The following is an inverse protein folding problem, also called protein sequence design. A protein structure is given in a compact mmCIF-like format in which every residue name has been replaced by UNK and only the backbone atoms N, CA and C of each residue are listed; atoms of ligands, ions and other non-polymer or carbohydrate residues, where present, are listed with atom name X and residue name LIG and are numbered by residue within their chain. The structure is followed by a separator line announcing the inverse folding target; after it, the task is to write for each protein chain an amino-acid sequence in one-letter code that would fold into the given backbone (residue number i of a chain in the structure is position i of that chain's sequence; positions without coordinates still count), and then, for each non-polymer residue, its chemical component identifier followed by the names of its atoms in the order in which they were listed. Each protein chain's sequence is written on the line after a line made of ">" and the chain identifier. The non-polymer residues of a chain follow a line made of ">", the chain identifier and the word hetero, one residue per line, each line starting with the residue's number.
data_IF_731560326019
#
_entry.id   IF_731560326019
#
_cell.length_a   1.000
_cell.length_b   1.000
_cell.length_c   1.000
_cell.angle_alpha   90.00
_cell.angle_beta   90.00
_cell.angle_gamma   90.00
#
_symmetry.space_group_name_H-M   'P 1'
#
loop_
_entity.id
_entity.type
_entity.pdbx_description
1 polymer ?
#
# COMPACT_ATOMS: atom_id res chain seq x y z
N UNK A 1 -1.73 -3.93 -3.83
CA UNK A 1 -2.47 -2.52 -4.52
C UNK A 1 -3.52 -2.66 -5.23
N UNK A 2 -4.14 -2.06 -4.76
CA UNK A 2 -5.95 -1.59 -6.12
C UNK A 2 -5.19 -1.42 -7.34
N UNK A 3 -5.60 -1.40 -8.01
CA UNK A 3 -5.32 -1.86 -9.73
C UNK A 3 -5.96 -0.12 -10.00
N UNK A 4 -5.05 0.86 -10.50
CA UNK A 4 -5.32 2.00 -10.99
C UNK A 4 -6.65 2.10 -11.73
N UNK A 5 -6.92 1.14 -12.38
CA UNK A 5 -7.53 1.52 -13.39
C UNK A 5 -9.45 1.23 -12.54
N UNK A 6 -8.98 0.70 -12.14
CA UNK A 6 -10.49 0.03 -10.87
C UNK A 6 -10.80 1.69 -10.04
N UNK A 7 -9.51 2.31 -9.75
CA UNK A 7 -9.60 3.81 -8.76
C UNK A 7 -10.68 5.03 -9.80
N UNK A 8 -9.80 4.48 -11.09
CA UNK A 8 -10.09 5.23 -11.95
C UNK A 8 -11.36 5.66 -12.46
N UNK A 9 -11.73 4.24 -13.27
CA UNK A 9 -13.37 4.11 -13.79
C UNK A 9 -14.32 4.13 -12.52
N UNK A 10 -13.74 3.73 -11.09
CA UNK A 10 -15.55 3.34 -9.89
C UNK A 10 -14.82 3.89 -8.81
N UNK A 11 -14.47 5.22 -8.87
CA UNK A 11 -13.66 6.17 -7.77
C UNK A 11 -14.90 6.14 -6.68
N UNK A 12 -16.14 6.34 -6.54
CA UNK A 12 -17.18 6.59 -5.92
C UNK A 12 -17.36 5.27 -5.24
N UNK A 13 -17.18 4.26 -5.18
CA UNK A 13 -17.07 2.59 -4.87
C UNK A 13 -16.09 2.41 -4.22
N UNK A 14 -14.34 3.13 -5.11
CA UNK A 14 -13.60 2.55 -3.35
C UNK A 14 -13.26 3.64 -2.39
N UNK A 15 -14.20 4.81 -2.56
CA UNK A 15 -14.32 5.61 -1.16
C UNK A 15 -15.63 4.96 -0.69
N UNK A 16 -16.58 4.87 -0.99
CA UNK A 16 -17.70 3.48 0.00
C UNK A 16 -17.12 2.12 0.87
N UNK A 17 -16.22 1.69 -0.17
CA UNK A 17 -15.28 0.47 0.42
C UNK A 17 -14.49 0.96 1.50
N UNK A 18 -13.70 2.55 1.43
CA UNK A 18 -12.99 2.89 2.49
C UNK A 18 -13.17 3.56 3.52
N UNK A 19 -15.06 3.85 3.84
CA UNK A 19 -15.63 4.15 4.49
C UNK A 19 -16.31 2.58 5.04
N UNK A 20 -16.76 2.11 4.29
CA UNK A 20 -17.28 0.81 4.91
C UNK A 20 -15.79 -0.07 5.85
N UNK A 21 -15.22 -0.33 5.50
CA UNK A 21 -13.86 -0.53 6.13
C UNK A 21 -13.02 0.26 7.25
N UNK A 22 -13.67 1.02 7.44
CA UNK A 22 -13.27 1.93 8.95
C UNK A 22 -11.76 2.36 8.76
N UNK A 23 -11.15 2.17 8.08
CA UNK A 23 -9.62 2.52 7.46
C UNK A 23 -9.25 3.19 6.49
N UNK A 24 -8.52 4.15 7.07
CA UNK A 24 -8.32 4.38 5.71
C UNK A 24 -8.72 6.17 5.35
N UNK A 25 -8.40 6.93 3.97
CA UNK A 25 -9.02 8.46 4.01
C UNK A 25 -10.03 8.24 2.84
N UNK A 26 -11.07 8.33 2.45
CA UNK A 26 -11.74 8.69 0.88
C UNK A 26 -10.79 9.68 0.24
N UNK A 27 -10.23 10.53 0.74
CA UNK A 27 -9.85 11.57 0.34
C UNK A 27 -8.55 10.88 -0.54
N UNK A 28 -7.90 10.00 -0.19
CA UNK A 28 -6.46 9.79 -0.90
C UNK A 28 -6.72 9.31 -2.64
N UNK A 29 -8.43 9.04 -2.28
CA UNK A 29 -8.76 8.70 -3.75
C UNK A 29 -8.62 9.76 -4.67
N UNK A 30 -9.18 10.96 -4.32
CA UNK A 30 -8.97 11.79 -5.22
C UNK A 30 -7.80 12.46 -5.48
N UNK A 31 -6.76 12.96 -4.60
CA UNK A 31 -5.55 13.07 -4.29
C UNK A 31 -4.70 12.09 -5.51
N UNK A 32 -4.86 10.66 -5.81
CA UNK A 32 -4.63 9.79 -6.49
C UNK A 32 -4.94 9.49 -7.77
N UNK A 33 -6.05 10.69 -8.02
CA UNK A 33 -6.64 11.04 -9.49
C UNK A 33 -6.10 12.02 -9.78
N UNK A 34 -6.25 12.99 -8.95
CA UNK A 34 -5.28 14.19 -9.64
C UNK A 34 -3.60 13.96 -9.80
N UNK A 35 -3.18 13.11 -9.15
CA UNK A 35 -1.81 12.52 -9.44
C UNK A 35 -1.56 12.11 -10.78
N UNK A 36 -2.74 11.29 -11.02
CA UNK A 36 -2.96 10.52 -12.28
C UNK A 36 -3.10 11.41 -13.46
N UNK A 37 -3.95 12.19 -13.06
CA UNK A 37 -3.87 13.07 -14.45
C UNK A 37 -3.38 14.09 -14.91
N UNK A 38 -2.47 14.29 -13.96
CA UNK A 38 -0.92 15.54 -13.67
C UNK A 38 0.02 14.37 -14.53
N UNK A 39 0.12 13.15 -13.98
CA UNK A 39 0.72 12.24 -14.86
C UNK A 39 0.74 11.96 -16.45
N UNK A 40 -0.52 11.78 -16.30
CA UNK A 40 -1.27 11.70 -17.81
C UNK A 40 -1.01 12.81 -18.74
N UNK A 41 -1.29 14.08 -18.36
CA UNK A 41 -0.78 15.14 -18.76
C UNK A 41 0.90 15.55 -19.25
N UNK A 42 1.58 15.19 -18.53
CA UNK A 42 2.98 15.48 -18.75
C UNK A 42 4.08 14.23 -19.69
N UNK A 43 2.85 13.25 -19.29
CA UNK A 43 2.99 12.18 -20.53
C UNK A 43 3.11 13.07 -21.66
N UNK A 44 1.89 13.22 -21.84
CA UNK A 44 1.38 13.79 -23.16
C UNK A 44 2.05 14.94 -23.96
N UNK A 45 2.68 15.60 -23.00
CA UNK A 45 3.14 17.01 -23.10
C UNK A 45 4.51 16.55 -23.68
N UNK A 46 5.25 15.46 -23.11
CA UNK A 46 6.36 15.26 -22.97
C UNK A 46 6.54 14.54 -24.62
N UNK A 47 5.76 13.48 -24.79
CA UNK A 47 5.81 12.83 -26.20
C UNK A 47 5.52 13.54 -27.70
N UNK A 48 4.59 14.81 -27.51
CA UNK A 48 4.38 16.13 -28.50
C UNK A 48 5.60 16.76 -28.33
N UNK A 49 6.16 17.07 -27.12
CA UNK A 49 7.33 17.88 -27.46
C UNK A 49 8.53 17.38 -28.13
N UNK A 50 9.15 15.96 -27.73
CA UNK A 50 9.69 14.80 -28.57
C UNK A 50 9.19 14.64 -29.94
N UNK A 51 7.73 14.68 -29.99
CA UNK A 51 8.14 14.23 -31.75
C UNK A 51 8.61 15.68 -32.52
N UNK A 52 7.94 17.05 -31.85
CA UNK A 52 7.77 17.84 -32.47
C UNK A 52 9.72 19.04 -32.35
N UNK A 53 10.46 18.38 -31.43
CA UNK A 53 11.78 18.29 -31.77
C UNK A 53 11.99 17.36 -32.91
N UNK A 54 11.94 16.35 -32.95
CA UNK A 54 12.68 15.27 -33.97
C UNK A 54 12.02 16.15 -35.39
N UNK A 55 10.75 16.38 -35.68
CA UNK A 55 10.43 17.00 -36.79
C UNK A 55 11.11 18.10 -37.25
N UNK A 56 11.33 19.34 -36.42
CA UNK A 56 12.27 20.03 -36.64
C UNK A 56 13.98 20.01 -36.77
N UNK A 57 14.44 18.67 -35.99
CA UNK A 57 15.25 18.38 -36.28
C UNK A 57 15.67 18.00 -37.59
N UNK A 58 14.94 17.08 -38.38
CA UNK A 58 14.86 17.04 -39.75
C UNK A 58 15.03 17.92 -41.09
N UNK A 59 13.88 19.07 -40.48
CA UNK A 59 14.24 20.29 -41.05
C UNK A 59 15.60 21.33 -40.82
N UNK A 60 15.75 20.85 -39.96
CA UNK A 60 17.30 21.84 -39.94
C UNK A 60 18.13 21.14 -40.83
N UNK A 61 18.79 19.44 -40.85
CA UNK A 61 19.28 18.86 -41.78
C UNK A 61 18.85 19.06 -43.36
N UNK A 62 17.80 19.18 -43.72
CA UNK A 62 17.59 19.61 -45.04
C UNK A 62 17.72 21.34 -45.06
N UNK A 63 17.67 22.36 -44.29
CA UNK A 63 17.83 23.41 -44.95
C UNK A 63 19.34 23.70 -44.91
N UNK A 64 20.31 23.20 -43.86
CA UNK A 64 22.01 23.37 -44.12
C UNK A 64 22.15 22.42 -45.44
N UNK A 65 21.21 21.31 -46.15
CA UNK A 65 21.84 21.45 -47.36
C UNK A 65 21.42 22.09 -48.41
N UNK A 66 20.04 22.73 -47.80
CA UNK A 66 19.93 23.49 -49.19
C UNK A 66 20.68 25.05 -48.98
N UNK A 67 21.62 25.01 -47.92
CA UNK A 67 22.09 26.30 -48.07
C UNK A 67 21.57 27.67 -47.23
N UNK A 68 20.35 27.72 -46.10
CA UNK A 68 19.47 28.50 -45.56
C UNK A 68 20.20 28.54 -44.26
N UNK A 69 21.55 28.43 -43.81
CA UNK A 69 21.89 28.71 -42.55
C UNK A 69 21.23 29.75 -41.57
N UNK A 70 20.91 31.22 -42.27
CA UNK A 70 20.01 31.33 -40.81
C UNK A 70 19.00 31.25 -40.64
N UNK A 71 18.07 30.46 -41.68
CA UNK A 71 16.52 29.84 -41.00
C UNK A 71 16.97 28.31 -40.01
N UNK A 72 18.13 27.44 -40.30
CA UNK A 72 18.45 26.63 -39.65
C UNK A 72 18.72 26.98 -38.45
N UNK A 73 20.10 27.79 -38.10
CA UNK A 73 20.33 28.19 -36.64
C UNK A 73 19.14 29.12 -35.59
N UNK A 74 18.01 29.53 -36.77
CA UNK A 74 16.73 29.92 -35.59
C UNK A 74 15.62 28.50 -34.96
N UNK A 75 16.34 27.65 -35.75
CA UNK A 75 15.13 26.22 -35.58
C UNK A 75 16.19 25.32 -35.00
N UNK A 76 17.59 25.80 -34.59
CA UNK A 76 18.86 24.93 -33.33
C UNK A 76 18.13 25.74 -32.23
N UNK A 77 18.15 27.06 -32.19
CA UNK A 77 17.87 27.63 -30.81
C UNK A 77 16.22 27.51 -30.56
N UNK A 78 15.73 26.72 -31.21
CA UNK A 78 14.13 26.25 -30.82
C UNK A 78 14.19 24.90 -30.30
N UNK A 79 14.48 24.33 -30.73
CA UNK A 79 15.17 22.73 -30.90
C UNK A 79 15.39 22.51 -29.30
N UNK A 80 16.84 23.36 -28.94
CA UNK A 80 17.26 23.74 -27.78
C UNK A 80 16.76 23.73 -26.32
N UNK A 81 15.67 25.24 -26.61
CA UNK A 81 14.46 25.11 -25.50
C UNK A 81 13.76 23.86 -25.20
N UNK A 82 13.35 23.12 -26.79
CA UNK A 82 12.50 21.96 -26.40
C UNK A 82 13.23 21.19 -25.71
N UNK A 83 14.59 21.09 -25.55
CA UNK A 83 15.98 19.44 -24.80
C UNK A 83 15.27 20.26 -23.54
N UNK A 84 15.53 21.08 -22.82
CA UNK A 84 15.45 22.24 -21.66
C UNK A 84 13.94 21.29 -21.05
N UNK A 85 13.04 21.95 -21.99
CA UNK A 85 11.11 21.00 -21.69
C UNK A 85 11.26 19.51 -21.32
N UNK A 86 11.80 19.33 -22.16
CA UNK A 86 11.74 16.92 -22.55
C UNK A 86 12.17 16.95 -20.91
N UNK A 87 13.35 17.69 -20.63
CA UNK A 87 13.95 17.27 -18.88
C UNK A 87 13.22 17.59 -18.10
N UNK A 88 12.87 19.00 -17.96
CA UNK A 88 11.24 19.28 -17.00
C UNK A 88 10.04 17.87 -16.99
N UNK A 89 10.03 17.82 -18.03
CA UNK A 89 8.71 16.91 -18.39
C UNK A 89 9.12 15.66 -17.98
N UNK A 90 10.21 15.24 -18.24
CA UNK A 90 11.24 13.70 -17.65
C UNK A 90 10.57 13.80 -16.13
N UNK A 91 11.66 14.56 -15.87
CA UNK A 91 11.74 14.63 -14.47
C UNK A 91 10.00 15.07 -13.46
N UNK A 92 9.11 15.41 -13.96
CA UNK A 92 7.75 15.75 -13.62
C UNK A 92 6.94 14.08 -13.77
N UNK A 93 7.50 13.43 -14.88
CA UNK A 93 6.79 12.40 -14.84
C UNK A 93 7.23 11.13 -14.04
N UNK A 94 8.50 11.12 -13.67
CA UNK A 94 9.14 10.07 -12.89
C UNK A 94 8.83 10.60 -10.92
N UNK A 95 8.15 12.32 -10.94
CA UNK A 95 7.96 12.45 -9.26
C UNK A 95 6.24 11.91 -9.61
N UNK A 96 5.83 12.42 -10.46
CA UNK A 96 4.26 11.84 -10.16
C UNK A 96 3.82 10.50 -10.06
N UNK A 97 4.48 9.74 -10.95
CA UNK A 97 4.66 8.56 -11.15
C UNK A 97 5.40 7.98 -9.46
N UNK A 98 6.37 8.18 -8.80
CA UNK A 98 6.31 7.66 -7.21
C UNK A 98 5.51 8.27 -6.26
N UNK A 99 4.87 9.46 -6.76
CA UNK A 99 3.85 10.14 -5.70
C UNK A 99 2.46 8.80 -5.96
N UNK A 100 2.30 8.88 -7.12
CA UNK A 100 1.28 7.68 -7.47
C UNK A 100 1.36 6.40 -7.04
N UNK A 101 2.54 5.99 -6.69
CA UNK A 101 2.92 4.69 -6.35
C UNK A 101 2.55 4.37 -4.81
N UNK A 102 3.16 5.55 -4.20
CA UNK A 102 2.62 5.88 -2.62
C UNK A 102 1.81 5.95 -2.23
N UNK A 103 0.98 6.34 -2.90
CA UNK A 103 -0.36 6.87 -2.80
C UNK A 103 -1.47 5.41 -3.27
N UNK A 104 -1.15 4.90 -3.75
CA UNK A 104 -1.80 3.57 -4.51
C UNK A 104 -1.32 2.47 -3.08
N UNK A 105 -0.21 2.42 -2.27
CA UNK A 105 -0.15 2.01 -1.29
C UNK A 105 -0.38 1.99 0.18
N UNK A 106 -1.41 3.44 0.11
CA UNK A 106 -2.09 4.06 0.95
C UNK A 106 -3.31 3.41 1.10
N UNK A 107 -3.59 2.82 -0.13
CA UNK A 107 -4.95 2.56 -0.23
C UNK A 107 -5.34 0.97 0.06
N UNK A 108 -6.36 0.75 1.01
CA UNK A 108 -6.68 -0.72 1.77
C UNK A 108 -7.84 -1.29 0.43
N UNK A 109 -7.47 -2.51 0.43
CA UNK A 109 -8.32 -3.36 -0.47
C UNK A 109 -9.41 -3.25 -0.04
N UNK A 110 -10.43 -3.38 -0.97
CA UNK A 110 -12.02 -3.26 -1.10
C UNK A 110 -12.48 -4.71 -0.58
N UNK A 111 -13.02 -4.56 0.56
CA UNK A 111 -13.75 -5.83 1.22
C UNK A 111 -14.56 -6.38 -0.03
N UNK A 112 -15.10 -7.47 0.08
CA UNK A 112 -15.59 -8.05 -0.69
C UNK A 112 -17.46 -7.93 -0.41
N UNK A 113 -18.41 -8.44 -1.63
CA UNK A 113 -19.60 -7.67 -0.76
C UNK A 113 -20.39 -8.33 -0.15
N UNK A 114 -19.56 -9.88 -0.05
CA UNK A 114 -20.21 -10.48 1.37
C UNK A 114 -20.09 -10.47 2.48
N UNK A 115 -18.95 -9.75 2.46
CA UNK A 115 -18.56 -9.33 4.31
C UNK A 115 -19.10 -8.07 4.90
N UNK A 116 -19.79 -8.39 6.07
CA UNK A 116 -20.93 -7.74 6.88
C UNK A 116 -19.45 -6.00 6.94
N UNK A 117 -20.59 -4.99 7.03
CA UNK A 117 -20.67 -4.15 7.29
C UNK A 117 -20.72 -3.74 8.99
N UNK A 118 -19.19 -3.59 9.84
CA UNK A 118 -19.31 -2.78 10.80
C UNK A 118 -18.36 -1.78 11.27
N UNK A 119 -18.52 -1.27 12.83
CA UNK A 119 -17.43 -0.49 12.75
C UNK A 119 -16.04 -0.67 13.80
N UNK A 120 -16.84 -1.96 14.40
CA UNK A 120 -15.75 -2.75 15.49
C UNK A 120 -15.88 -3.80 15.10
N UNK A 121 -14.83 -4.65 16.32
CA UNK A 121 -15.03 -6.21 16.58
C UNK A 121 -16.54 -7.00 17.20
N UNK A 122 -17.22 -5.58 17.84
CA UNK A 122 -18.35 -5.83 18.50
C UNK A 122 -19.81 -6.36 17.26
N UNK A 123 -19.55 -5.69 15.92
CA UNK A 123 -20.12 -6.34 14.62
C UNK A 123 -19.70 -7.57 13.58
N UNK A 124 -18.84 -8.51 14.07
CA UNK A 124 -18.79 -9.88 14.17
C UNK A 124 -19.71 -10.53 14.27
N UNK A 125 -19.96 -11.09 12.64
CA UNK A 125 -20.99 -12.25 12.79
C UNK A 125 -20.37 -13.57 12.99
N UNK A 126 -21.01 -14.22 14.31
CA UNK A 126 -20.77 -16.11 14.44
C UNK A 126 -20.95 -16.57 13.14
N UNK A 127 -20.15 -16.95 12.13
CA UNK A 127 -20.21 -17.82 11.15
C UNK A 127 -20.27 -19.26 11.11
N UNK A 128 -19.86 -20.11 12.82
CA UNK A 128 -19.99 -21.38 12.90
C UNK A 128 -19.67 -21.35 14.51
N UNK A 129 -20.20 -22.17 15.38
CA UNK A 129 -19.50 -22.82 16.46
C UNK A 129 -19.51 -24.13 16.92
N UNK A 130 -18.04 -24.74 16.77
CA UNK A 130 -17.68 -26.07 16.73
C UNK A 130 -17.36 -26.54 18.67
N UNK A 131 -17.82 -27.85 18.72
CA UNK A 131 -18.04 -28.26 20.03
C UNK A 131 -18.57 -27.85 21.47
N UNK A 132 -18.50 -28.03 22.48
CA UNK A 132 -19.33 -27.51 23.17
C UNK A 132 -18.22 -26.76 24.62
N UNK A 133 -18.57 -25.66 25.38
CA UNK A 133 -17.71 -24.64 26.14
C UNK A 133 -18.00 -25.27 27.31
N UNK A 134 -16.29 -26.03 27.90
CA UNK A 134 -16.68 -26.71 29.19
C UNK A 134 -17.05 -26.00 30.58
N UNK A 135 -18.43 -26.66 30.75
CA UNK A 135 -18.85 -26.18 32.52
C UNK A 135 -18.04 -25.88 33.31
N UNK A 136 -17.46 -25.44 34.29
CA UNK A 136 -16.72 -25.24 35.74
C UNK A 136 -17.89 -25.52 36.59
N UNK A 137 -18.75 -26.12 36.81
CA UNK A 137 -20.18 -25.72 37.50
C UNK A 137 -19.83 -26.88 39.00
N UNK A 138 -18.70 -26.97 39.39
CA UNK A 138 -18.07 -27.82 40.37
C UNK A 138 -18.15 -27.00 41.48
N UNK A 139 -18.74 -27.38 42.92
CA UNK A 139 -18.23 -26.42 44.19
C UNK A 139 -17.07 -26.31 44.26
N UNK A 140 -16.76 -24.67 44.92
CA UNK A 140 -16.02 -23.95 45.15
C UNK A 140 -14.49 -23.89 43.72
N UNK A 141 -15.04 -24.49 42.77
CA UNK A 141 -13.85 -24.30 41.78
C UNK A 141 -13.49 -22.60 40.58
N UNK A 142 -12.77 -22.14 41.01
CA UNK A 142 -12.58 -20.76 40.52
C UNK A 142 -11.22 -20.95 39.20
N UNK A 143 -11.81 -20.47 38.11
CA UNK A 143 -10.86 -21.19 37.07
C UNK A 143 -10.13 -19.86 36.58
N UNK A 144 -8.78 -20.38 37.25
CA UNK A 144 -7.68 -19.41 36.85
C UNK A 144 -7.24 -19.18 35.70
N UNK A 145 -7.06 -18.25 35.15
CA UNK A 145 -6.32 -17.53 33.77
C UNK A 145 -4.71 -18.56 33.61
N UNK A 146 -5.13 -18.36 32.25
CA UNK A 146 -3.19 -19.02 31.78
C UNK A 146 -2.12 -18.55 32.20
N UNK A 147 -2.04 -17.02 32.76
CA UNK A 147 -0.61 -16.70 32.57
C UNK A 147 -0.52 -17.33 34.64
N UNK A 148 -1.53 -17.68 35.05
CA UNK A 148 -1.53 -17.62 36.55
C UNK A 148 -0.75 -19.36 36.91
N UNK A 149 -1.63 -20.33 36.02
CA UNK A 149 -1.31 -21.62 35.85
C UNK A 149 -0.34 -22.04 34.97
N UNK A 150 0.30 -20.98 34.41
CA UNK A 150 1.82 -20.93 33.84
C UNK A 150 3.00 -20.91 34.73
N UNK A 151 2.61 -19.71 35.80
CA UNK A 151 3.57 -20.08 36.30
C UNK A 151 3.36 -20.42 37.45
N UNK A 152 2.47 -21.00 38.50
CA UNK A 152 1.80 -21.86 39.09
C UNK A 152 3.03 -23.24 38.87
N UNK A 153 2.92 -23.60 37.35
CA UNK A 153 3.26 -24.78 37.10
C UNK A 153 4.96 -24.84 36.69
N UNK A 154 5.41 -23.53 36.69
CA UNK A 154 6.72 -23.12 36.32
C UNK A 154 6.63 -23.52 34.74
N UNK A 155 5.98 -23.53 33.97
CA UNK A 155 5.63 -23.64 32.45
C UNK A 155 6.52 -22.51 32.03
N UNK A 156 6.12 -21.08 32.42
CA UNK A 156 6.16 -20.03 31.76
C UNK A 156 7.06 -18.79 32.12
N UNK A 157 7.89 -17.94 32.23
CA UNK A 157 8.65 -17.36 32.75
C UNK A 157 9.05 -15.67 32.28
N UNK A 158 7.73 -15.01 32.73
CA UNK A 158 7.51 -13.85 31.96
C UNK A 158 8.32 -12.72 32.48
N UNK A 159 8.42 -12.91 33.77
CA UNK A 159 9.74 -11.90 34.55
C UNK A 159 11.16 -12.01 33.78
N UNK A 160 11.75 -13.04 33.55
CA UNK A 160 12.72 -13.06 33.12
C UNK A 160 12.75 -13.11 31.67
N UNK A 161 11.66 -13.35 30.56
CA UNK A 161 11.48 -12.59 29.11
C UNK A 161 11.48 -11.24 29.44
N UNK A 162 10.68 -10.63 30.04
CA UNK A 162 10.38 -9.31 30.52
C UNK A 162 12.37 -8.47 30.61
N UNK A 163 13.01 -9.08 31.13
CA UNK A 163 14.07 -8.60 32.27
C UNK A 163 15.05 -8.62 30.71
N UNK A 164 15.44 -10.05 29.93
CA UNK A 164 16.25 -10.37 28.63
C UNK A 164 15.69 -9.32 27.55
N UNK A 165 14.40 -9.70 27.24
CA UNK A 165 13.80 -8.82 26.02
C UNK A 165 13.28 -7.94 26.03
N UNK A 166 12.05 -7.78 26.94
CA UNK A 166 11.16 -6.79 27.22
C UNK A 166 9.88 -7.20 27.46
N UNK A 167 8.88 -6.41 28.20
CA UNK A 167 7.19 -6.63 27.84
C UNK A 167 6.91 -7.19 27.01
N UNK A 168 5.80 -8.46 26.91
CA UNK A 168 5.36 -8.80 25.98
C UNK A 168 6.34 -10.56 25.68
N UNK A 169 7.35 -10.63 26.20
CA UNK A 169 8.44 -11.89 25.47
C UNK A 169 8.53 -12.97 27.17
N UNK A 170 7.59 -13.87 26.82
CA UNK A 170 7.99 -15.48 27.65
C UNK A 170 9.11 -15.61 27.16
N UNK A 171 9.89 -16.56 28.70
CA UNK A 171 10.62 -17.79 28.33
C UNK A 171 9.66 -19.16 28.90
N UNK A 172 9.28 -20.07 27.95
CA UNK A 172 8.67 -21.19 28.16
C UNK A 172 10.14 -22.10 28.46
N UNK A 173 9.65 -22.83 29.73
CA UNK A 173 10.42 -23.88 30.69
C UNK A 173 10.09 -25.39 30.04
N UNK A 174 10.73 -26.10 30.80
CA UNK A 174 11.07 -27.52 30.86
C UNK A 174 9.18 -28.01 30.35
N UNK A 175 8.04 -28.60 30.99
CA UNK A 175 7.13 -28.87 29.99
C UNK A 175 6.77 -27.99 29.32
N UNK A 176 6.79 -26.67 29.84
CA UNK A 176 5.82 -25.82 28.97
C UNK A 176 6.55 -25.54 27.57
N UNK A 177 8.06 -25.49 27.36
CA UNK A 177 8.82 -25.94 26.21
C UNK A 177 8.66 -26.94 25.23
N UNK A 178 8.42 -27.83 26.61
CA UNK A 178 8.01 -29.26 25.76
C UNK A 178 7.04 -29.53 25.33
N UNK A 179 5.84 -29.20 25.73
CA UNK A 179 3.93 -28.94 25.08
C UNK A 179 4.29 -27.71 24.06
N UNK A 180 4.71 -26.85 24.13
CA UNK A 180 5.22 -25.63 22.70
C UNK A 180 5.66 -26.33 21.58
N UNK A 181 6.56 -27.14 21.80
CA UNK A 181 7.62 -28.05 20.43
C UNK A 181 6.54 -29.15 20.21
N UNK A 182 5.37 -29.80 21.14
CA UNK A 182 4.61 -31.12 20.75
C UNK A 182 3.86 -30.19 20.02
N UNK A 183 3.35 -29.01 19.91
CA UNK A 183 2.05 -28.53 19.13
C UNK A 183 2.63 -27.98 17.38
N UNK A 184 3.83 -27.65 17.90
CA UNK A 184 4.99 -26.89 16.38
C UNK A 184 4.84 -28.37 15.94
N UNK A 185 4.76 -29.34 16.37
CA UNK A 185 5.27 -30.80 15.09
C UNK A 185 4.21 -31.88 15.31
N UNK A 186 3.17 -30.99 15.78
CA UNK A 186 1.20 -31.76 15.45
C UNK A 186 0.70 -31.29 14.22
N UNK A 187 0.98 -29.51 14.30
CA UNK A 187 0.11 -28.77 13.25
C UNK A 187 1.25 -28.70 12.21
#
# INVERSE_FOLDING_TARGET
>A
MLDLDTVRNNPRRVKEAIRAKGTGSPALVDTLLEVDEERRAAITELQETQSRQNDLSQQIGALKREGKDAEAEAIIEKTSQMKEDIKRLKEAVQEAEAEQEELVLELPNIPHPSVPVGEDENDNEVAETFGEQPSFDVDDFDPAPHWELADRHGLVDLERGAKVTGSGFPFYLGKGARLQRALLNFF
#
